data_IF_360758814737
#
_entry.id   IF_360758814737
#
_cell.length_a   1.000
_cell.length_b   1.000
_cell.length_c   1.000
_cell.angle_alpha   90.00
_cell.angle_beta   90.00
_cell.angle_gamma   90.00
#
_symmetry.space_group_name_H-M   'P 1'
#
loop_
_entity.id
_entity.type
_entity.pdbx_description
1 polymer ?
#
# COMPACT_ATOMS: atom_id res chain seq x y z
N UNK A 1 -5.37 9.63 13.57
CA UNK A 1 -5.82 9.46 12.26
C UNK A 1 -5.08 7.87 12.14
N UNK A 2 -3.59 8.49 12.19
CA UNK A 2 -2.58 7.35 11.69
C UNK A 2 -2.65 6.09 12.84
N UNK A 3 -2.30 6.32 13.99
CA UNK A 3 -2.64 5.69 14.94
C UNK A 3 -3.86 4.81 15.03
N UNK A 4 -5.16 5.27 14.76
CA UNK A 4 -6.07 4.42 14.53
C UNK A 4 -6.41 3.85 13.25
N UNK A 5 -5.78 3.42 11.71
CA UNK A 5 -4.91 2.73 11.11
C UNK A 5 -5.35 1.58 11.04
N UNK A 6 -4.39 0.86 11.79
CA UNK A 6 -4.67 -0.31 11.87
C UNK A 6 -5.51 -0.76 12.54
N UNK A 7 -6.46 -0.19 13.78
CA UNK A 7 -7.23 -0.70 14.46
C UNK A 7 -8.53 -1.04 13.31
N UNK A 8 -9.09 0.26 13.52
CA UNK A 8 -10.37 0.57 12.69
C UNK A 8 -11.03 1.62 12.16
N UNK A 9 -11.34 0.95 10.12
CA UNK A 9 -11.54 1.51 9.36
C UNK A 9 -12.65 2.99 9.99
N UNK A 10 -13.48 2.91 10.84
CA UNK A 10 -14.62 3.62 11.13
C UNK A 10 -14.11 4.96 11.64
N UNK A 11 -13.31 4.27 12.95
CA UNK A 11 -12.05 5.36 13.54
C UNK A 11 -11.32 6.27 13.10
N UNK A 12 -10.84 5.68 11.69
CA UNK A 12 -9.95 5.99 10.82
C UNK A 12 -10.40 7.43 9.63
N UNK A 13 -11.55 6.46 9.82
CA UNK A 13 -12.64 7.98 8.82
C UNK A 13 -13.29 8.99 9.47
N UNK A 14 -13.61 9.00 10.77
CA UNK A 14 -14.14 9.72 11.05
C UNK A 14 -13.03 10.67 11.94
N UNK A 15 -12.05 10.14 11.96
CA UNK A 15 -10.56 11.11 12.68
C UNK A 15 -10.08 11.96 11.17
N UNK A 16 -10.44 11.36 9.89
CA UNK A 16 -9.43 12.05 8.54
C UNK A 16 -10.70 13.21 8.60
N UNK A 17 -11.72 13.11 9.31
CA UNK A 17 -12.95 14.39 8.52
C UNK A 17 -12.27 15.51 9.87
N UNK A 18 -12.13 14.86 10.94
CA UNK A 18 -11.56 16.02 12.20
C UNK A 18 -10.48 16.71 11.28
N UNK A 19 -9.77 15.98 11.35
CA UNK A 19 -8.18 16.02 10.57
C UNK A 19 -8.48 17.34 9.44
N UNK A 20 -9.31 17.06 8.03
CA UNK A 20 -9.93 17.69 7.22
C UNK A 20 -10.02 19.41 8.04
N UNK A 21 -11.36 19.14 8.76
CA UNK A 21 -11.75 20.40 9.55
C UNK A 21 -10.53 21.22 9.77
N UNK A 22 -9.92 20.25 10.84
CA UNK A 22 -8.76 21.16 11.71
C UNK A 22 -7.68 21.76 10.42
N UNK A 23 -7.59 21.44 9.60
CA UNK A 23 -6.47 21.85 8.45
C UNK A 23 -6.81 22.65 7.90
N UNK A 24 -8.29 22.83 7.51
CA UNK A 24 -8.71 24.16 7.04
C UNK A 24 -9.17 24.88 7.55
N UNK A 25 -8.78 24.77 9.02
CA UNK A 25 -9.26 26.58 10.04
C UNK A 25 -7.53 26.65 10.32
N UNK A 26 -6.86 25.78 9.76
CA UNK A 26 -5.57 26.04 10.56
C UNK A 26 -4.75 26.91 9.24
N UNK A 27 -3.54 27.83 9.58
CA UNK A 27 -2.66 28.43 8.56
C UNK A 27 -2.05 27.79 7.43
N UNK A 28 -1.85 26.50 7.80
CA UNK A 28 -1.55 25.56 6.70
C UNK A 28 -1.99 25.03 5.69
N UNK A 29 -3.73 25.80 5.54
CA UNK A 29 -4.33 25.54 4.31
C UNK A 29 -3.79 26.19 2.90
N UNK A 30 -3.49 27.41 3.26
CA UNK A 30 -2.72 28.19 2.67
C UNK A 30 -1.75 27.59 1.69
N UNK A 31 -1.07 26.57 1.94
CA UNK A 31 0.45 26.01 1.00
C UNK A 31 -0.60 25.02 0.41
N UNK A 32 -1.50 24.52 0.17
CA UNK A 32 -1.85 23.41 -0.49
C UNK A 32 -1.62 23.85 -1.88
N UNK A 33 -2.38 25.51 -1.56
CA UNK A 33 -2.43 25.27 -3.48
C UNK A 33 -0.72 25.13 -4.14
N UNK A 34 0.25 25.61 -3.68
CA UNK A 34 1.23 25.33 -3.68
C UNK A 34 1.87 23.44 -3.96
N UNK A 35 1.10 23.14 -3.41
CA UNK A 35 1.47 21.59 -3.16
C UNK A 35 1.03 20.72 -4.67
N UNK A 36 -1.05 21.52 -5.09
CA UNK A 36 -1.46 21.25 -5.69
C UNK A 36 -0.49 21.66 -6.93
N UNK A 37 0.61 22.88 -7.48
CA UNK A 37 1.39 22.26 -8.42
C UNK A 37 2.45 22.04 -8.70
N UNK A 38 3.07 21.12 -7.93
CA UNK A 38 3.67 20.06 -7.83
C UNK A 38 3.31 18.80 -8.74
N UNK A 39 4.21 18.05 -9.45
CA UNK A 39 4.13 16.64 -9.88
C UNK A 39 3.70 15.79 -9.05
N UNK A 40 4.25 15.44 -7.93
CA UNK A 40 3.49 14.45 -6.72
C UNK A 40 2.39 14.90 -6.03
N UNK A 41 1.91 16.39 -5.70
CA UNK A 41 0.30 16.76 -5.06
C UNK A 41 -0.74 16.70 -6.70
N UNK A 42 -0.17 16.97 -7.58
CA UNK A 42 -1.44 17.29 -8.84
C UNK A 42 -1.88 16.34 -9.29
N UNK A 43 -0.82 15.08 -10.00
CA UNK A 43 -1.27 13.67 -10.29
C UNK A 43 -2.22 12.80 -9.16
N UNK A 44 -2.16 12.74 -7.71
CA UNK A 44 -3.32 12.10 -7.74
C UNK A 44 -4.30 13.17 -7.62
N UNK A 45 -4.64 14.09 -7.36
CA UNK A 45 -5.92 14.69 -7.82
C UNK A 45 -5.92 14.81 -9.43
N UNK A 46 -5.29 14.89 -10.60
CA UNK A 46 -5.30 14.94 -11.44
C UNK A 46 -6.01 13.20 -11.90
N UNK A 47 -5.82 12.46 -11.45
CA UNK A 47 -6.63 11.12 -11.25
C UNK A 47 -7.83 10.98 -10.73
N UNK A 48 -7.90 11.54 -9.52
CA UNK A 48 -9.32 11.82 -8.89
C UNK A 48 -10.05 12.24 -10.19
N UNK A 49 -9.99 13.30 -10.30
CA UNK A 49 -10.48 14.50 -11.68
C UNK A 49 -11.18 13.78 -12.69
N UNK A 50 -9.88 12.64 -13.43
CA UNK A 50 -10.56 12.18 -14.43
C UNK A 50 -11.18 10.79 -14.11
N UNK A 51 -11.67 10.41 -12.72
CA UNK A 51 -12.43 9.58 -11.98
C UNK A 51 -13.72 10.32 -12.37
N UNK A 52 -13.73 11.44 -11.57
CA UNK A 52 -15.18 11.95 -11.46
C UNK A 52 -15.57 12.09 -12.33
N UNK A 53 -14.81 12.64 -13.76
CA UNK A 53 -15.53 13.28 -15.01
C UNK A 53 -15.85 11.84 -15.83
N UNK A 54 -15.10 10.46 -15.60
CA UNK A 54 -15.67 9.14 -15.66
C UNK A 54 -16.98 8.78 -15.40
N UNK A 55 -17.66 9.20 -13.78
CA UNK A 55 -19.07 9.22 -13.51
C UNK A 55 -19.91 9.61 -14.55
N UNK A 56 -19.70 10.68 -15.49
CA UNK A 56 -20.94 11.11 -16.49
C UNK A 56 -21.01 10.62 -18.01
N UNK A 57 -20.27 9.30 -18.07
CA UNK A 57 -20.28 8.59 -19.09
C UNK A 57 -19.95 6.94 -18.83
N UNK A 58 -20.33 6.67 -17.49
CA UNK A 58 -20.55 5.40 -16.64
C UNK A 58 -21.51 4.64 -17.84
N UNK A 59 -20.92 3.07 -17.72
CA UNK A 59 -21.61 2.35 -18.04
C UNK A 59 -22.56 2.03 -16.72
N UNK A 60 -22.01 2.06 -15.85
CA UNK A 60 -22.96 1.61 -14.47
C UNK A 60 -24.54 2.56 -14.56
N UNK A 61 -25.77 1.70 -14.43
CA UNK A 61 -26.86 2.74 -14.53
C UNK A 61 -27.56 3.29 -13.30
N UNK A 62 -26.53 2.81 -11.79
CA UNK A 62 -27.09 3.51 -10.96
C UNK A 62 -26.20 5.00 -10.36
N UNK A 63 -26.26 5.78 -10.32
CA UNK A 63 -25.66 6.92 -9.56
C UNK A 63 -25.43 6.82 -8.09
N UNK A 64 -25.77 6.03 -7.49
CA UNK A 64 -25.46 5.65 -6.10
C UNK A 64 -23.88 4.97 -6.34
N UNK A 65 -23.86 3.66 -6.99
CA UNK A 65 -22.88 2.77 -7.32
C UNK A 65 -21.50 3.31 -8.13
N UNK A 66 -22.29 4.62 -9.00
CA UNK A 66 -21.01 5.41 -9.52
C UNK A 66 -20.07 6.45 -8.55
N UNK A 67 -21.02 7.19 -7.48
CA UNK A 67 -20.90 7.58 -6.36
C UNK A 67 -19.26 7.17 -5.25
N UNK A 68 -19.95 5.54 -5.28
CA UNK A 68 -19.17 4.99 -4.11
C UNK A 68 -18.10 4.36 -4.98
N UNK A 69 -18.36 4.39 -6.20
CA UNK A 69 -16.92 3.79 -6.49
C UNK A 69 -15.85 4.93 -6.50
N UNK A 70 -16.33 6.05 -7.08
CA UNK A 70 -15.31 7.85 -6.92
C UNK A 70 -15.08 7.42 -4.99
N UNK A 71 -15.49 7.13 -4.38
CA UNK A 71 -14.94 7.34 -3.21
C UNK A 71 -13.88 6.68 -2.81
N UNK A 72 -13.63 5.37 -3.87
CA UNK A 72 -12.38 4.88 -3.62
C UNK A 72 -10.80 5.68 -3.78
N UNK A 73 -11.49 7.03 -4.89
CA UNK A 73 -10.10 7.99 -5.31
C UNK A 73 -10.09 9.13 -4.08
N UNK A 74 -11.43 9.28 -3.55
CA UNK A 74 -11.20 10.61 -2.95
C UNK A 74 -10.19 10.57 -1.80
N UNK A 75 -9.48 10.03 -1.31
CA UNK A 75 -8.43 9.58 -0.08
C UNK A 75 -7.20 9.93 -1.18
N UNK A 76 -6.87 9.92 -2.50
CA UNK A 76 -5.56 10.76 -3.12
C UNK A 76 -5.34 12.70 -2.54
N UNK A 77 -7.04 13.04 -2.61
CA UNK A 77 -6.52 14.26 -2.33
C UNK A 77 -5.95 14.60 -0.55
N UNK A 78 -5.64 13.60 0.17
CA UNK A 78 -4.92 13.78 1.71
C UNK A 78 -3.27 14.40 1.24
N UNK A 79 -3.06 13.03 -0.04
CA UNK A 79 -1.55 13.74 -0.69
C UNK A 79 -1.13 14.85 -0.52
N UNK A 80 -1.55 15.67 -1.05
CA UNK A 80 -1.07 17.53 -1.42
C UNK A 80 -1.65 17.79 0.36
N UNK A 81 -2.71 17.51 0.39
CA UNK A 81 -2.89 18.39 2.66
C UNK A 81 -1.84 17.90 3.22
N UNK A 82 -1.57 16.49 3.28
CA UNK A 82 -0.96 16.06 4.42
C UNK A 82 0.79 17.03 3.96
N UNK A 83 1.43 16.79 2.81
CA UNK A 83 2.84 17.25 2.28
C UNK A 83 2.51 18.59 2.67
N UNK A 84 1.75 19.78 2.33
CA UNK A 84 1.22 20.71 2.74
C UNK A 84 1.57 21.28 4.21
N UNK A 85 0.65 20.62 5.05
CA UNK A 85 0.60 20.09 6.37
C UNK A 85 2.37 20.13 7.17
N UNK A 86 2.95 18.69 6.57
CA UNK A 86 4.43 18.35 7.44
C UNK A 86 5.35 18.98 6.65
N UNK A 87 5.38 19.86 5.42
CA UNK A 87 6.48 20.17 5.01
C UNK A 87 6.78 21.42 6.03
N UNK A 88 6.23 22.55 6.62
CA UNK A 88 5.58 23.61 8.11
C UNK A 88 6.13 23.17 8.90
N UNK A 89 5.10 22.01 9.41
CA UNK A 89 4.96 21.66 10.73
C UNK A 89 5.98 20.37 11.15
N UNK A 90 6.41 20.45 12.48
CA UNK A 90 7.60 19.57 12.88
C UNK A 90 7.24 18.29 13.40
N UNK A 91 6.09 18.07 13.56
CA UNK A 91 5.19 17.14 14.08
C UNK A 91 4.97 15.75 13.09
N UNK A 92 5.23 15.74 12.26
CA UNK A 92 5.89 14.46 10.73
C UNK A 92 6.17 13.74 11.72
N UNK A 93 7.31 13.67 12.49
CA UNK A 93 7.89 12.67 12.75
C UNK A 93 7.11 11.68 14.69
N UNK A 94 6.52 12.70 15.03
CA UNK A 94 5.46 11.90 15.70
C UNK A 94 4.54 11.29 15.31
N UNK A 95 3.91 12.04 14.52
CA UNK A 95 2.81 10.64 13.86
C UNK A 95 3.51 9.43 13.32
N UNK A 96 4.61 9.04 12.72
CA UNK A 96 5.23 8.26 12.60
C UNK A 96 5.54 7.24 13.93
N UNK A 97 5.76 8.17 14.76
CA UNK A 97 6.03 7.14 16.04
C UNK A 97 4.71 6.44 16.36
N UNK A 98 3.95 7.71 16.52
CA UNK A 98 2.33 7.12 17.23
C UNK A 98 1.98 6.23 16.13
N UNK A 99 1.67 5.96 15.16
CA UNK A 99 1.60 4.90 14.11
C UNK A 99 2.16 3.67 14.27
N UNK A 100 3.69 3.74 14.62
CA UNK A 100 4.66 2.49 15.01
C UNK A 100 4.03 1.98 16.44
N UNK A 101 4.05 3.03 17.65
CA UNK A 101 3.14 2.58 18.64
C UNK A 101 2.00 1.49 18.21
N UNK A 102 1.38 2.07 17.97
CA UNK A 102 0.20 1.79 17.88
C UNK A 102 -0.04 0.13 16.70
N UNK A 103 1.10 0.28 16.14
CA UNK A 103 0.84 -1.36 15.22
C UNK A 103 1.78 -2.22 16.15
N UNK A 104 2.54 -1.43 17.32
CA UNK A 104 3.66 -2.35 18.46
C UNK A 104 2.56 -3.39 19.24
N UNK A 105 1.53 -2.38 19.37
CA UNK A 105 0.57 -2.65 20.60
C UNK A 105 -0.40 -3.89 19.72
N UNK A 106 -0.89 -3.60 18.47
CA UNK A 106 -1.57 -4.68 17.48
C UNK A 106 -0.70 -5.51 17.46
N UNK A 107 0.80 -5.82 17.27
CA UNK A 107 2.00 -6.99 17.01
C UNK A 107 1.31 -7.73 18.80
N UNK A 108 1.74 -7.00 20.04
CA UNK A 108 1.98 -7.86 21.05
C UNK A 108 0.10 -8.86 21.06
N UNK A 109 -0.91 -7.62 20.36
CA UNK A 109 -2.28 -8.46 20.94
C UNK A 109 -2.30 -9.46 20.26
N UNK A 110 -1.54 -9.25 18.79
CA UNK A 110 -1.63 -10.50 17.87
C UNK A 110 -0.93 -11.54 18.48
N UNK A 111 0.50 -11.48 19.43
CA UNK A 111 0.71 -12.75 19.69
C UNK A 111 -0.03 -13.27 20.89
N UNK A 112 -0.51 -12.47 21.89
CA UNK A 112 -1.39 -13.26 23.32
C UNK A 112 -2.81 -13.76 22.15
N UNK A 113 -3.31 -13.09 21.16
CA UNK A 113 -4.55 -13.55 20.85
C UNK A 113 -4.03 -15.47 19.77
N UNK A 114 -2.82 -15.11 19.65
CA UNK A 114 -2.41 -16.61 19.11
C UNK A 114 -1.70 -17.56 19.97
N UNK A 115 -1.01 -17.30 21.01
CA UNK A 115 -0.61 -18.10 22.13
C UNK A 115 -1.76 -18.31 23.32
N UNK A 116 -2.75 -17.52 23.21
CA UNK A 116 -3.79 -17.42 24.21
C UNK A 116 -5.35 -17.56 23.56
N UNK A 117 -5.74 -18.73 22.46
CA UNK A 117 -6.94 -17.96 21.99
C UNK A 117 -8.18 -17.67 23.14
N UNK A 118 -7.83 -18.15 24.28
CA UNK A 118 -9.55 -18.17 24.76
C UNK A 118 -9.94 -16.22 25.27
N UNK A 119 -8.65 -15.39 24.67
CA UNK A 119 -8.07 -14.17 24.52
C UNK A 119 -8.45 -13.57 23.28
N UNK A 120 -8.76 -14.71 22.54
CA UNK A 120 -9.86 -14.58 20.79
C UNK A 120 -11.12 -13.24 21.05
N UNK A 121 -11.29 -12.34 20.75
CA UNK A 121 -12.56 -11.20 20.62
C UNK A 121 -13.30 -12.35 20.17
N UNK A 122 -14.71 -11.93 19.80
CA UNK A 122 -15.81 -12.57 19.07
C UNK A 122 -15.50 -12.30 17.52
N UNK A 123 -14.77 -10.91 17.17
CA UNK A 123 -14.63 -10.30 15.89
C UNK A 123 -13.45 -10.77 15.24
N UNK A 124 -12.69 -11.70 16.10
CA UNK A 124 -11.18 -12.62 15.39
C UNK A 124 -11.63 -13.42 14.10
N UNK A 125 -11.18 -13.22 13.10
CA UNK A 125 -11.31 -14.19 12.04
C UNK A 125 -10.54 -15.41 11.83
N UNK A 126 -9.23 -15.11 12.77
CA UNK A 126 -8.50 -16.61 12.91
C UNK A 126 -7.54 -16.23 14.18
N UNK A 127 -6.63 -17.27 14.37
CA UNK A 127 -5.86 -16.89 15.79
C UNK A 127 -4.81 -15.81 15.28
N UNK A 128 -4.80 -14.90 16.21
CA UNK A 128 -3.33 -13.99 15.99
C UNK A 128 -4.09 -12.92 15.19
N UNK A 129 -4.75 -12.94 14.20
CA UNK A 129 -5.65 -11.26 13.68
C UNK A 129 -6.90 -11.22 14.43
N UNK A 130 -6.38 -10.36 15.89
CA UNK A 130 -7.03 -9.79 16.69
C UNK A 130 -8.46 -8.77 15.90
N UNK A 131 -7.79 -8.31 15.05
CA UNK A 131 -8.66 -6.80 14.15
C UNK A 131 -8.38 -7.19 12.64
N UNK A 132 -9.63 -6.44 12.05
CA UNK A 132 -9.65 -6.48 10.31
C UNK A 132 -9.26 -7.74 10.09
N UNK A 133 -8.39 -8.00 8.81
CA UNK A 133 -7.79 -9.31 8.27
C UNK A 133 -6.36 -9.42 8.25
N UNK A 134 -5.97 -10.69 7.67
CA UNK A 134 -4.35 -10.86 7.84
C UNK A 134 -3.65 -10.38 6.74
N UNK A 135 -4.33 -10.09 5.60
CA UNK A 135 -3.90 -8.68 4.58
C UNK A 135 -3.70 -7.37 4.94
N UNK A 136 -4.64 -6.89 5.60
CA UNK A 136 -4.04 -5.61 6.10
C UNK A 136 -3.43 -5.71 7.06
N UNK A 137 -3.05 -6.23 8.33
CA UNK A 137 -2.09 -6.91 9.41
C UNK A 137 -0.92 -6.97 8.83
N UNK A 138 -0.72 -7.98 7.58
CA UNK A 138 0.78 -8.42 7.32
C UNK A 138 1.45 -7.35 6.48
N UNK A 139 0.38 -6.37 5.92
CA UNK A 139 0.79 -4.93 5.26
C UNK A 139 1.25 -3.84 5.50
N UNK A 140 0.42 -3.56 6.92
CA UNK A 140 1.61 -2.76 7.96
C UNK A 140 2.60 -3.51 8.75
N UNK A 141 2.60 -4.55 8.92
CA UNK A 141 3.69 -4.94 9.63
C UNK A 141 5.15 -4.92 8.82
N UNK A 142 4.70 -5.42 7.63
CA UNK A 142 5.91 -5.84 6.89
C UNK A 142 7.08 -4.34 6.71
N UNK A 143 5.98 -3.26 6.50
CA UNK A 143 6.10 -2.05 6.43
C UNK A 143 6.73 -1.10 7.50
N UNK A 144 5.95 -1.88 9.16
CA UNK A 144 6.74 -1.22 10.30
C UNK A 144 8.23 -1.95 10.46
N UNK A 145 8.06 -3.60 10.32
CA UNK A 145 9.70 -4.19 10.15
C UNK A 145 10.58 -3.43 9.25
N UNK A 146 10.60 -3.03 8.15
CA UNK A 146 11.44 -2.65 7.05
C UNK A 146 12.16 -0.84 7.68
N UNK A 147 10.96 0.23 7.87
CA UNK A 147 11.20 1.38 8.85
C UNK A 147 11.75 0.39 9.77
N UNK A 148 11.86 -0.13 10.53
CA UNK A 148 12.82 -0.34 11.60
C UNK A 148 13.95 -0.44 11.62
N UNK A 149 14.10 -1.76 10.38
CA UNK A 149 15.46 -1.88 9.83
C UNK A 149 16.19 -0.85 9.23
N UNK A 150 15.70 0.08 8.65
CA UNK A 150 15.94 1.71 8.39
C UNK A 150 16.88 2.44 9.45
N UNK A 151 15.75 2.17 10.81
CA UNK A 151 15.92 3.13 12.17
C UNK A 151 16.86 2.49 12.46
N UNK A 152 17.21 1.22 12.70
CA UNK A 152 18.25 0.24 13.61
C UNK A 152 19.58 1.05 12.19
N UNK A 153 20.17 0.81 11.21
CA UNK A 153 21.37 1.11 10.25
C UNK A 153 21.34 2.37 10.61
N UNK A 154 20.45 3.34 10.83
CA UNK A 154 20.35 4.93 11.23
C UNK A 154 20.89 4.85 12.60
N UNK A 155 20.84 4.09 13.70
CA UNK A 155 20.91 4.29 14.67
C UNK A 155 22.17 3.49 15.14
N UNK A 156 22.82 2.50 14.17
CA UNK A 156 24.28 1.51 14.49
C UNK A 156 25.29 2.81 13.55
N UNK A 157 24.78 3.71 12.52
CA UNK A 157 25.47 4.34 12.10
C UNK A 157 26.12 5.86 13.49
N UNK A 158 25.22 6.05 14.47
CA UNK A 158 24.93 7.23 15.05
C UNK A 158 25.64 6.82 16.64
N UNK A 159 26.17 5.15 16.48
CA UNK A 159 26.89 4.99 17.69
C UNK A 159 26.41 4.50 18.78
N UNK A 160 24.65 4.59 18.53
CA UNK A 160 23.66 3.72 19.30
C UNK A 160 23.41 2.47 19.17
N UNK A 161 24.17 1.53 19.53
CA UNK A 161 24.05 0.02 19.51
C UNK A 161 23.33 -0.80 20.40
N UNK A 162 22.36 -0.36 21.41
CA UNK A 162 21.20 -0.63 22.38
C UNK A 162 20.41 -0.17 21.38
N UNK A 163 20.06 0.87 21.06
CA UNK A 163 18.98 1.51 20.21
C UNK A 163 19.15 0.48 18.73
N UNK A 164 19.96 0.10 18.49
CA UNK A 164 19.77 -0.17 17.46
C UNK A 164 19.14 -2.03 17.04
N UNK A 165 19.90 -2.25 18.36
CA UNK A 165 19.34 -3.70 18.59
C UNK A 165 18.23 -4.16 18.78
N UNK A 166 17.47 -3.05 19.91
CA UNK A 166 16.00 -3.02 20.34
C UNK A 166 15.07 -2.55 18.85
N UNK A 167 15.52 -2.14 18.23
CA UNK A 167 14.93 -1.67 16.84
C UNK A 167 15.08 -3.25 15.97
N UNK A 168 15.86 -3.68 15.69
CA UNK A 168 16.35 -5.01 15.49
C UNK A 168 15.39 -6.04 16.20
N UNK A 169 15.82 -6.30 17.16
CA UNK A 169 14.67 -7.26 17.43
C UNK A 169 12.88 -7.12 17.83
N UNK A 170 12.50 -5.91 17.19
CA UNK A 170 10.82 -5.68 17.76
C UNK A 170 11.09 -5.48 15.46
N UNK A 171 11.96 -5.50 14.85
CA UNK A 171 11.25 -5.59 13.26
C UNK A 171 11.19 -7.19 13.32
N UNK A 172 12.05 -7.66 13.46
CA UNK A 172 11.94 -9.73 13.66
C UNK A 172 10.83 -9.87 14.33
N UNK A 173 10.32 -9.16 15.41
CA UNK A 173 8.91 -9.62 15.62
C UNK A 173 8.12 -9.37 14.98
N UNK A 174 8.13 -8.79 13.92
CA UNK A 174 7.15 -7.75 13.04
C UNK A 174 6.73 -8.89 11.73
N UNK A 175 8.19 -9.35 11.27
CA UNK A 175 8.97 -10.14 10.32
C UNK A 175 8.46 -11.71 10.64
N UNK A 176 8.07 -12.35 11.84
CA UNK A 176 8.18 -13.37 12.34
C UNK A 176 6.18 -13.64 12.69
N UNK A 177 5.90 -12.43 12.87
CA UNK A 177 4.32 -12.43 13.19
C UNK A 177 3.74 -12.45 11.72
N UNK A 178 4.03 -12.17 10.61
CA UNK A 178 4.06 -11.91 9.37
C UNK A 178 3.93 -13.24 8.24
N UNK A 179 5.39 -13.95 9.05
CA UNK A 179 5.80 -15.32 8.49
C UNK A 179 5.23 -16.20 8.60
N UNK A 180 4.59 -16.21 10.14
CA UNK A 180 3.97 -17.83 10.74
C UNK A 180 2.37 -17.38 11.64
N UNK A 181 1.93 -15.91 11.69
CA UNK A 181 0.90 -15.82 12.25
C UNK A 181 0.14 -15.30 11.12
N UNK A 182 0.21 -13.97 10.75
CA UNK A 182 -0.37 -13.23 10.15
C UNK A 182 -0.54 -13.38 8.43
N UNK A 183 0.00 -14.92 7.63
CA UNK A 183 0.52 -14.92 6.69
C UNK A 183 -0.06 -14.58 5.34
N UNK A 184 0.33 -13.46 4.77
CA UNK A 184 -0.19 -12.90 3.59
C UNK A 184 1.00 -13.59 2.40
N UNK A 185 0.06 -13.78 1.39
CA UNK A 185 0.84 -14.01 0.43
C UNK A 185 1.23 -13.03 -0.63
N UNK A 186 0.96 -11.98 -0.53
CA UNK A 186 1.23 -10.57 -1.24
C UNK A 186 2.40 -9.90 -0.15
N UNK A 187 2.41 -10.25 1.03
CA UNK A 187 3.10 -10.14 1.75
C UNK A 187 4.43 -10.33 2.14
N UNK A 188 4.39 -11.77 1.47
CA UNK A 188 5.56 -12.14 0.67
C UNK A 188 6.46 -11.72 -0.22
N UNK A 189 5.35 -11.62 -1.13
CA UNK A 189 6.60 -10.93 -2.41
C UNK A 189 6.55 -9.47 -1.79
N UNK A 190 5.95 -8.65 -1.61
CA UNK A 190 6.66 -7.12 -0.69
C UNK A 190 7.80 -7.20 0.11
N UNK A 191 7.13 -8.61 1.13
CA UNK A 191 8.93 -8.26 1.65
C UNK A 191 10.25 -8.51 1.08
N UNK A 192 10.25 -9.60 -0.10
CA UNK A 192 10.90 -9.65 -1.11
C UNK A 192 11.52 -8.44 -2.19
N UNK A 193 10.46 -7.66 -2.25
CA UNK A 193 10.40 -6.76 -3.44
C UNK A 193 10.96 -5.08 -2.14
N UNK A 194 10.73 -5.41 -1.43
CA UNK A 194 11.39 -4.17 -0.15
C UNK A 194 12.66 -4.21 0.12
N UNK A 195 13.35 -5.84 0.63
CA UNK A 195 14.61 -6.04 0.37
C UNK A 195 15.50 -5.67 -0.58
N UNK A 196 14.95 -6.02 -1.49
CA UNK A 196 15.78 -5.66 -3.50
C UNK A 196 15.70 -4.11 -3.17
N UNK A 197 14.93 -3.29 -3.07
CA UNK A 197 15.04 -2.03 -2.97
C UNK A 197 15.59 -1.41 -2.17
N UNK A 198 15.54 -1.58 -1.03
CA UNK A 198 16.76 -1.32 0.22
C UNK A 198 18.12 -1.36 -0.18
N UNK A 199 18.26 -2.32 -0.72
CA UNK A 199 19.50 -3.17 -0.58
C UNK A 199 20.42 -2.78 -2.33
N UNK A 200 19.44 -1.89 -3.17
CA UNK A 200 19.68 -1.21 -4.32
C UNK A 200 20.11 0.25 -4.15
N UNK A 201 19.15 0.45 -2.97
CA UNK A 201 19.40 2.09 -2.73
C UNK A 201 20.41 2.44 -1.82
N UNK A 202 21.43 1.04 -1.18
CA UNK A 202 22.52 1.45 -0.53
C UNK A 202 23.37 1.70 -1.42
N UNK A 203 24.35 2.55 -1.55
CA UNK A 203 25.46 3.23 -2.39
C UNK A 203 26.47 2.07 -2.24
N UNK A 204 26.87 1.30 -1.14
CA UNK A 204 27.87 -0.10 -0.86
C UNK A 204 26.79 -1.26 -1.38
N UNK A 205 27.80 -1.80 -2.49
CA UNK A 205 26.98 -2.89 -3.11
C UNK A 205 27.73 -4.05 -2.10
N UNK A 206 28.18 -3.83 -1.10
CA UNK A 206 28.34 -5.27 -0.30
C UNK A 206 27.37 -5.04 1.52
N UNK A 207 27.16 -3.81 1.64
CA UNK A 207 25.95 -4.06 2.20
C UNK A 207 24.36 -4.40 1.10
N UNK A 208 24.24 -3.99 0.08
CA UNK A 208 23.15 -4.36 -0.89
C UNK A 208 23.39 -5.89 -1.02
N UNK A 209 24.86 -6.27 -0.93
CA UNK A 209 24.56 -7.86 -1.59
C UNK A 209 24.27 -8.92 -0.38
N UNK A 210 24.86 -8.21 0.94
CA UNK A 210 24.87 -8.89 2.17
C UNK A 210 23.08 -8.73 2.85
N UNK A 211 22.47 -8.13 2.78
CA UNK A 211 21.03 -7.70 2.53
C UNK A 211 20.33 -8.80 1.44
N UNK A 212 20.82 -9.06 0.34
CA UNK A 212 20.12 -10.10 -0.42
C UNK A 212 20.42 -11.21 0.28
N UNK A 213 21.70 -11.88 0.34
CA UNK A 213 21.82 -13.12 1.03
C UNK A 213 21.22 -13.44 2.33
N UNK A 214 21.42 -11.95 3.14
CA UNK A 214 20.42 -12.67 4.48
C UNK A 214 18.83 -12.88 4.44
N UNK A 215 18.22 -11.87 3.08
CA UNK A 215 16.72 -12.40 2.62
C UNK A 215 16.85 -13.57 2.00
N UNK A 216 17.85 -14.36 1.36
CA UNK A 216 18.02 -15.49 0.89
C UNK A 216 17.63 -16.33 1.54
N UNK A 217 18.70 -16.27 2.49
CA UNK A 217 19.09 -16.96 3.50
C UNK A 217 17.30 -17.35 4.51
N UNK A 218 16.64 -16.52 4.67
CA UNK A 218 15.39 -16.22 5.51
C UNK A 218 14.46 -16.83 4.61
N UNK A 219 14.44 -16.83 3.86
CA UNK A 219 13.55 -17.15 2.71
C UNK A 219 13.29 -18.76 2.41
N UNK A 220 14.57 -19.13 2.73
CA UNK A 220 15.50 -20.78 2.03
C UNK A 220 14.64 -21.05 4.25
N UNK A 221 15.14 -20.52 4.64
CA UNK A 221 14.56 -20.82 6.49
C UNK A 221 13.49 -21.12 6.33
N UNK A 222 12.82 -19.89 6.15
CA UNK A 222 11.16 -20.12 6.27
C UNK A 222 10.57 -20.99 5.09
N UNK A 223 11.14 -21.42 3.62
CA UNK A 223 11.00 -22.53 3.52
C UNK A 223 10.79 -23.68 3.93
N UNK A 224 11.89 -23.59 4.86
CA UNK A 224 11.81 -25.49 5.29
C UNK A 224 11.31 -25.47 6.84
N UNK A 225 11.09 -24.23 7.18
CA UNK A 225 10.68 -24.30 8.56
C UNK A 225 9.23 -24.03 8.33
N UNK A 226 8.05 -23.54 7.33
CA UNK A 226 6.99 -23.38 7.41
C UNK A 226 6.46 -24.80 6.58
N UNK A 227 5.61 -25.23 6.50
CA UNK A 227 4.95 -26.22 5.57
C UNK A 227 3.55 -25.86 5.28
N UNK A 228 3.33 -24.82 5.61
CA UNK A 228 1.98 -23.53 5.49
C UNK A 228 2.31 -23.20 4.12
N UNK A 229 3.85 -22.37 4.77
CA UNK A 229 4.31 -21.89 3.24
C UNK A 229 4.32 -22.94 1.64
N UNK A 230 5.19 -24.33 2.18
CA UNK A 230 5.27 -24.97 1.50
C UNK A 230 4.14 -25.37 0.53
N UNK A 231 2.87 -25.93 1.12
CA UNK A 231 2.01 -26.23 1.02
C UNK A 231 1.16 -25.06 -0.33
N UNK A 232 1.01 -23.80 0.41
CA UNK A 232 0.78 -21.87 -0.49
C UNK A 232 1.31 -21.99 -1.73
N UNK A 233 2.76 -22.38 -1.95
CA UNK A 233 2.90 -21.92 -3.01
C UNK A 233 3.25 -23.63 -3.98
N UNK A 234 3.07 -24.82 -3.27
CA UNK A 234 2.43 -25.84 -4.17
C UNK A 234 1.16 -25.60 -4.88
N UNK A 235 0.31 -25.18 -3.88
CA UNK A 235 -1.03 -25.15 -4.50
C UNK A 235 -1.05 -24.01 -5.15
N UNK A 236 -0.36 -23.19 -5.52
CA UNK A 236 -0.73 -21.59 -6.48
C UNK A 236 -0.06 -22.22 -7.72
N UNK A 237 1.18 -22.74 -7.73
CA UNK A 237 1.78 -23.77 -8.81
C UNK A 237 1.11 -24.28 -9.47
N UNK A 238 0.50 -25.58 -8.87
CA UNK A 238 -0.74 -26.66 -9.64
C UNK A 238 -2.05 -25.63 -9.92
N UNK A 239 -2.59 -24.49 -9.14
CA UNK A 239 -3.69 -23.72 -9.54
C UNK A 239 -3.36 -23.33 -11.13
N UNK A 240 -2.44 -22.46 -11.38
CA UNK A 240 -1.82 -22.01 -12.32
C UNK A 240 -1.63 -22.84 -13.61
N UNK A 241 -0.66 -23.89 -13.55
CA UNK A 241 -0.79 -25.11 -14.15
C UNK A 241 -2.20 -25.52 -14.63
N UNK A 242 -3.11 -26.15 -13.47
CA UNK A 242 -4.28 -26.83 -14.21
C UNK A 242 -5.74 -26.21 -14.66
N UNK A 243 -5.07 -24.51 -14.80
CA UNK A 243 -5.80 -23.11 -14.94
C UNK A 243 -6.32 -23.82 -16.31
N UNK A 244 -8.09 -23.89 -16.42
CA UNK A 244 -9.15 -24.28 -17.77
C UNK A 244 -9.81 -23.17 -17.56
N UNK A 245 -10.39 -21.99 -18.43
CA UNK A 245 -11.14 -21.19 -18.56
C UNK A 245 -13.02 -22.12 -18.02
N UNK A 246 -12.81 -22.96 -18.71
CA UNK A 246 -14.30 -23.70 -18.89
C UNK A 246 -14.69 -24.92 -17.70
N UNK A 247 -13.55 -24.71 -16.43
CA UNK A 247 -13.55 -25.64 -15.74
C UNK A 247 -14.18 -25.38 -14.28
N UNK A 248 -14.77 -25.95 -13.34
CA UNK A 248 -15.24 -25.33 -11.86
C UNK A 248 -14.31 -25.13 -11.17
N UNK A 249 -13.87 -24.56 -10.63
CA UNK A 249 -12.71 -23.92 -9.73
C UNK A 249 -12.69 -23.00 -8.29
N UNK A 250 -12.76 -23.18 -7.25
CA UNK A 250 -12.58 -22.36 -6.21
C UNK A 250 -11.17 -21.99 -6.41
N UNK A 251 -9.88 -22.14 -7.48
CA UNK A 251 -8.54 -22.13 -6.55
C UNK A 251 -8.26 -20.29 -7.07
N UNK A 252 -8.19 -19.80 -5.51
CA UNK A 252 -8.28 -18.63 -6.31
C UNK A 252 -7.25 -17.62 -7.04
N UNK A 253 -5.86 -18.64 -7.44
CA UNK A 253 -4.89 -18.16 -8.89
C UNK A 253 -5.84 -18.08 -9.71
N UNK A 254 -6.15 -19.21 -10.25
CA UNK A 254 -7.52 -19.48 -11.61
C UNK A 254 -8.33 -18.24 -11.77
N UNK A 255 -8.99 -18.11 -10.75
CA UNK A 255 -10.31 -16.98 -10.36
C UNK A 255 -9.64 -16.31 -10.67
N UNK A 256 -8.23 -15.45 -10.34
CA UNK A 256 -7.59 -14.02 -10.85
C UNK A 256 -7.44 -14.10 -12.26
N UNK A 257 -6.50 -15.05 -12.72
CA UNK A 257 -5.58 -15.18 -14.11
C UNK A 257 -7.43 -15.11 -14.75
N UNK A 258 -8.38 -15.80 -14.40
CA UNK A 258 -9.90 -15.36 -15.18
C UNK A 258 -10.32 -14.21 -15.44
N UNK A 259 -9.90 -13.42 -14.20
CA UNK A 259 -10.51 -11.79 -14.14
C UNK A 259 -9.44 -11.26 -14.76
N UNK A 260 -8.09 -11.42 -14.78
CA UNK A 260 -7.12 -10.41 -15.81
C UNK A 260 -7.31 -10.70 -17.23
N UNK A 261 -7.83 -11.79 -17.52
CA UNK A 261 -8.26 -12.33 -19.02
C UNK A 261 -9.34 -11.52 -19.45
N UNK A 262 -10.50 -11.51 -18.58
CA UNK A 262 -11.66 -10.85 -18.93
C UNK A 262 -11.44 -9.16 -19.03
N UNK A 263 -10.53 -9.05 -18.30
CA UNK A 263 -10.21 -7.46 -17.80
C UNK A 263 -9.47 -7.06 -19.02
N UNK A 264 -8.62 -7.37 -19.46
CA UNK A 264 -7.84 -7.30 -20.83
C UNK A 264 -8.92 -6.96 -21.89
N UNK A 265 -9.89 -8.03 -22.04
CA UNK A 265 -11.17 -8.11 -23.29
C UNK A 265 -11.76 -7.05 -23.26
N UNK A 266 -12.13 -6.31 -21.89
CA UNK A 266 -13.03 -5.24 -21.71
C UNK A 266 -12.16 -3.68 -21.61
N UNK A 267 -11.03 -3.84 -21.51
CA UNK A 267 -9.88 -2.80 -21.79
C UNK A 267 -9.91 -2.59 -23.41
N UNK A 268 -9.86 -3.39 -24.38
CA UNK A 268 -9.98 -3.62 -25.45
C UNK A 268 -10.88 -3.01 -26.15
N UNK A 269 -12.66 -2.81 -25.89
CA UNK A 269 -13.77 -2.60 -25.66
C UNK A 269 -13.67 -1.05 -26.23
N UNK A 270 -12.71 -0.19 -25.18
CA UNK A 270 -12.98 0.90 -24.51
C UNK A 270 -11.53 1.55 -24.21
N UNK A 271 -10.48 1.87 -24.72
CA UNK A 271 -9.29 1.77 -23.99
C UNK A 271 -9.03 2.91 -24.01
N UNK A 272 -9.65 4.38 -24.58
CA UNK A 272 -9.16 5.50 -24.46
C UNK A 272 -9.53 5.96 -22.66
N UNK A 273 -11.43 6.01 -22.85
CA UNK A 273 -12.13 6.33 -21.77
C UNK A 273 -12.62 5.30 -21.31
N UNK A 274 -12.32 4.29 -21.24
CA UNK A 274 -13.18 3.31 -20.36
C UNK A 274 -14.36 2.77 -20.30
N UNK A 275 -14.84 2.39 -19.37
CA UNK A 275 -16.58 1.89 -19.33
C UNK A 275 -17.20 2.86 -18.49
N UNK A 276 -16.40 4.16 -17.78
CA UNK A 276 -16.72 4.78 -16.29
C UNK A 276 -16.52 4.78 -15.46
N UNK A 277 -16.78 5.62 -14.20
CA UNK A 277 -16.23 5.05 -12.70
C UNK A 277 -17.51 4.52 -12.41
N UNK A 278 -17.13 2.85 -11.51
CA UNK A 278 -18.29 2.24 -10.88
C UNK A 278 -18.35 1.37 -12.33
N UNK A 279 -18.10 0.92 -13.85
CA UNK A 279 -18.73 -0.03 -14.43
C UNK A 279 -17.96 -1.07 -14.21
N UNK A 280 -16.87 -1.55 -13.12
CA UNK A 280 -16.50 -2.66 -12.83
C UNK A 280 -17.38 -4.29 -12.78
N UNK A 281 -18.53 -4.05 -12.01
CA UNK A 281 -19.43 -5.04 -12.00
C UNK A 281 -20.18 -5.14 -13.10
N UNK A 282 -20.25 -3.86 -13.48
CA UNK A 282 -21.19 -4.26 -14.89
C UNK A 282 -20.82 -4.71 -16.08
N UNK A 283 -19.47 -4.22 -16.35
CA UNK A 283 -18.99 -5.05 -17.66
C UNK A 283 -18.61 -6.37 -17.14
N UNK A 284 -18.19 -6.75 -16.07
CA UNK A 284 -18.13 -8.63 -15.27
C UNK A 284 -19.13 -8.83 -15.55
N UNK A 285 -20.57 -8.69 -15.41
CA UNK A 285 -21.65 -9.20 -15.52
C UNK A 285 -22.29 -9.38 -17.02
N UNK A 286 -21.84 -8.47 -17.73
CA UNK A 286 -22.29 -8.51 -19.65
C UNK A 286 -21.39 -9.69 -20.03
N UNK A 287 -19.76 -9.94 -20.03
CA UNK A 287 -19.07 -11.09 -20.23
C UNK A 287 -19.38 -12.01 -19.55
N UNK A 288 -20.12 -12.33 -18.49
CA UNK A 288 -20.49 -13.31 -17.81
C UNK A 288 -21.86 -13.88 -18.59
N UNK A 289 -22.75 -12.84 -19.28
CA UNK A 289 -24.02 -13.42 -19.79
C UNK A 289 -24.02 -14.93 -20.89
N UNK A 290 -24.31 -15.70 -20.47
CA UNK A 290 -24.33 -16.45 -21.60
C UNK A 290 -23.38 -17.69 -21.01
N UNK A 291 -22.13 -17.35 -20.42
CA UNK A 291 -21.02 -18.30 -19.65
C UNK A 291 -21.60 -18.98 -18.83
N UNK A 292 -20.56 -20.10 -18.53
CA UNK A 292 -20.41 -21.19 -17.25
C UNK A 292 -19.44 -20.81 -16.46
N UNK A 293 -19.31 -21.78 -15.17
CA UNK A 293 -18.13 -22.15 -14.52
C UNK A 293 -17.70 -20.63 -14.01
N UNK A 294 -16.03 -20.92 -14.46
CA UNK A 294 -15.03 -19.73 -13.94
C UNK A 294 -15.46 -18.21 -14.76
N UNK A 295 -15.80 -18.69 -15.95
CA UNK A 295 -16.16 -17.61 -17.22
C UNK A 295 -17.67 -16.73 -16.35
N UNK A 296 -18.14 -17.27 -16.09
CA UNK A 296 -20.04 -16.99 -15.33
C UNK A 296 -19.26 -15.56 -13.74
N UNK A 297 -18.07 -15.87 -13.34
CA UNK A 297 -18.21 -14.92 -12.20
C UNK A 297 -17.86 -13.67 -12.46
N UNK A 298 -18.99 -12.99 -11.84
CA UNK A 298 -18.83 -11.49 -11.66
C UNK A 298 -17.81 -11.30 -10.55
N UNK A 299 -17.20 -9.88 -10.52
CA UNK A 299 -16.60 -9.01 -9.87
C UNK A 299 -16.84 -7.19 -9.83
N UNK A 300 -16.48 -6.97 -8.47
CA UNK A 300 -15.84 -5.67 -8.50
C UNK A 300 -14.99 -5.51 -8.10
N UNK A 301 -13.82 -6.13 -8.20
CA UNK A 301 -12.45 -5.83 -7.58
C UNK A 301 -11.66 -7.63 -8.79
N UNK A 302 -10.87 -6.70 -10.25
CA UNK A 302 -10.27 -7.69 -11.01
C UNK A 302 -9.07 -7.95 -10.08
N UNK A 303 -8.41 -7.79 -8.78
CA UNK A 303 -7.33 -7.94 -8.35
C UNK A 303 -6.13 -7.38 -9.09
N UNK A 304 -6.20 -6.81 -9.95
CA UNK A 304 -5.15 -5.54 -10.06
C UNK A 304 -5.18 -4.33 -10.34
N UNK A 305 -4.74 -3.62 -9.66
CA UNK A 305 -5.42 -2.19 -9.82
C UNK A 305 -5.06 -1.21 -10.89
N UNK A 306 -4.34 -1.47 -12.01
CA UNK A 306 -3.89 -0.80 -13.06
C UNK A 306 -5.30 -1.45 -14.44
N UNK A 307 -6.07 -2.98 -14.23
CA UNK A 307 -6.77 -3.10 -14.70
C UNK A 307 -8.51 -2.51 -14.29
N UNK A 308 -8.44 -2.37 -12.89
CA UNK A 308 -9.68 -2.16 -12.16
C UNK A 308 -9.67 -0.13 -12.56
N UNK A 309 -8.80 0.46 -12.75
CA UNK A 309 -8.68 1.88 -13.54
C UNK A 309 -8.86 1.89 -14.89
N UNK A 310 -7.93 1.01 -15.95
CA UNK A 310 -8.48 0.78 -17.05
C UNK A 310 -9.75 0.13 -17.56
N UNK A 311 -10.66 -0.63 -16.79
CA UNK A 311 -11.46 -0.74 -16.89
C UNK A 311 -12.96 0.35 -16.88
N UNK A 312 -12.31 1.27 -16.02
CA UNK A 312 -13.27 2.65 -15.71
C UNK A 312 -12.93 3.78 -16.14
N UNK A 313 -11.71 3.86 -16.33
CA UNK A 313 -11.48 5.16 -17.24
C UNK A 313 -10.38 5.24 -18.11
N UNK A 314 -10.14 3.79 -18.42
CA UNK A 314 -8.83 3.65 -19.95
C UNK A 314 -7.98 4.01 -19.02
N UNK A 315 -6.67 3.63 -20.25
CA UNK A 315 -5.56 3.17 -20.54
C UNK A 315 -4.98 4.20 -20.20
N UNK A 316 -5.23 5.76 -19.87
CA UNK A 316 -4.79 7.24 -19.90
C UNK A 316 -4.85 7.33 -18.43
N UNK A 317 -5.90 6.38 -17.39
CA UNK A 317 -5.84 6.73 -16.21
C UNK A 317 -5.06 5.66 -15.41
N UNK A 318 -4.89 4.71 -16.25
CA UNK A 318 -3.36 3.73 -15.68
C UNK A 318 -2.47 4.51 -15.92
N UNK A 319 -2.20 5.50 -17.01
CA UNK A 319 -0.61 6.02 -17.02
C UNK A 319 -0.86 7.11 -16.25
N UNK A 320 -1.77 7.63 -15.68
CA UNK A 320 -1.53 8.74 -14.95
C UNK A 320 -1.33 7.91 -13.38
N UNK A 321 -1.58 6.53 -13.30
CA UNK A 321 -1.70 5.90 -12.00
C UNK A 321 0.08 5.59 -11.66
N UNK A 322 0.61 5.21 -12.85
CA UNK A 322 1.91 5.12 -12.66
C UNK A 322 2.93 6.21 -12.93
N UNK A 323 2.51 7.71 -13.65
CA UNK A 323 3.19 8.64 -13.38
C UNK A 323 2.81 8.84 -11.88
N UNK A 324 2.01 9.00 -11.44
CA UNK A 324 2.04 9.22 -10.13
C UNK A 324 2.93 8.24 -9.20
N UNK A 325 2.83 6.98 -9.28
CA UNK A 325 4.04 6.13 -8.90
C UNK A 325 5.70 6.98 -8.66
N UNK A 326 5.55 6.96 -10.22
CA UNK A 326 7.02 7.57 -10.51
C UNK A 326 7.00 8.97 -10.10
N UNK A 327 6.21 9.84 -9.60
CA UNK A 327 6.68 11.19 -9.20
C UNK A 327 6.65 11.28 -7.68
N UNK A 328 6.10 9.81 -6.78
CA UNK A 328 6.31 9.82 -5.69
C UNK A 328 7.94 8.86 -5.04
N UNK A 329 8.02 8.45 -6.25
CA UNK A 329 9.50 7.71 -5.79
C UNK A 329 10.59 8.79 -6.45
N UNK A 330 10.45 9.66 -7.31
CA UNK A 330 11.01 10.45 -7.33
C UNK A 330 11.23 11.74 -6.21
N UNK A 331 9.71 11.84 -5.37
CA UNK A 331 9.71 12.85 -3.90
C UNK A 331 10.82 12.14 -2.96
N UNK A 332 10.72 10.96 -3.43
CA UNK A 332 11.60 10.62 -2.10
C UNK A 332 13.21 9.88 -2.73
N UNK A 333 13.47 10.35 -3.66
CA UNK A 333 14.85 9.54 -4.27
C UNK A 333 16.21 10.10 -3.72
N UNK A 334 16.26 10.49 -2.61
CA UNK A 334 17.34 10.97 -1.66
C UNK A 334 18.09 9.50 -0.57
N UNK A 335 19.25 9.54 -0.28
CA UNK A 335 19.40 8.27 0.48
C UNK A 335 19.16 8.60 1.84
N UNK A 336 18.42 9.40 2.26
CA UNK A 336 18.29 9.63 3.77
C UNK A 336 17.29 9.11 4.12
N UNK A 337 17.19 8.43 5.75
CA UNK A 337 15.84 7.36 6.32
C UNK A 337 14.79 7.50 6.11
N UNK A 338 14.10 9.20 5.84
CA UNK A 338 13.05 9.40 5.67
C UNK A 338 12.63 8.94 3.86
N UNK A 339 13.67 9.19 3.07
CA UNK A 339 13.08 9.02 1.89
C UNK A 339 13.37 7.61 1.40
N UNK A 340 13.89 6.63 2.22
CA UNK A 340 14.22 5.55 1.98
C UNK A 340 12.84 4.91 2.63
N UNK A 341 11.96 5.00 3.62
CA UNK A 341 11.45 4.65 3.86
C UNK A 341 10.14 5.07 3.36
N UNK A 342 9.85 6.29 2.95
CA UNK A 342 9.05 6.97 1.93
C UNK A 342 8.92 6.04 0.55
N UNK A 343 9.91 5.25 -0.06
CA UNK A 343 10.20 5.04 -1.02
C UNK A 343 9.80 3.74 -0.98
N UNK A 344 9.65 2.65 0.59
CA UNK A 344 9.36 1.45 0.51
C UNK A 344 7.74 1.30 0.77
N UNK A 345 7.02 2.76 1.38
CA UNK A 345 5.51 2.80 0.94
C UNK A 345 5.35 2.80 -0.44
N UNK A 346 5.77 3.61 -0.99
CA UNK A 346 5.09 3.91 -2.74
C UNK A 346 5.75 2.00 -3.09
N UNK A 347 6.70 1.68 -3.11
CA UNK A 347 6.96 0.27 -3.50
C UNK A 347 6.12 -1.06 -2.73
N UNK A 348 5.80 -1.23 -1.80
CA UNK A 348 5.03 -1.68 -1.26
C UNK A 348 3.56 -1.44 -1.64
N UNK A 349 3.16 -0.64 -2.53
CA UNK A 349 1.57 -0.25 -2.77
C UNK A 349 2.27 -0.49 -4.48
N UNK A 350 2.95 -0.21 -5.01
CA UNK A 350 3.30 -0.98 -6.44
C UNK A 350 3.13 -2.39 -6.51
N UNK A 351 3.83 -2.67 -5.55
CA UNK A 351 3.83 -4.90 -5.82
C UNK A 351 2.34 -5.02 -5.61
N UNK A 352 1.79 -4.41 -4.19
CA UNK A 352 0.83 -5.12 -3.86
C UNK A 352 -0.87 -4.51 -4.74
N UNK A 353 -0.56 -3.94 -5.86
CA UNK A 353 -1.85 -3.17 -6.58
C UNK A 353 -1.47 -4.14 -8.07
N UNK A 354 -0.55 -5.19 -7.93
CA UNK A 354 -0.11 -5.97 -9.08
C UNK A 354 -1.32 -6.88 -8.76
N UNK A 355 -1.24 -7.69 -7.35
CA UNK A 355 -2.31 -8.43 -7.28
C UNK A 355 -3.34 -8.73 -6.66
N UNK A 356 -3.96 -7.16 -6.02
CA UNK A 356 -5.09 -6.40 -6.01
C UNK A 356 -5.23 -4.92 -6.11
N UNK A 357 -6.48 -4.72 -5.70
CA UNK A 357 -6.33 -3.32 -6.10
C UNK A 357 -6.39 -2.50 -4.48
N UNK A 358 -5.23 -2.55 -4.32
CA UNK A 358 -4.38 -1.76 -2.90
C UNK A 358 -4.80 -0.51 -2.67
N UNK A 359 -5.21 0.31 -3.65
CA UNK A 359 -5.44 1.78 -3.35
C UNK A 359 -6.71 2.21 -3.16
N UNK A 360 -7.36 1.14 -3.90
CA UNK A 360 -9.10 0.86 -3.63
C UNK A 360 -9.38 0.32 -2.11
N UNK A 361 -8.15 -0.46 -1.40
CA UNK A 361 -8.84 -1.03 -0.45
C UNK A 361 -8.53 0.00 1.15
N UNK A 362 -9.38 -0.10 1.74
CA UNK A 362 -8.83 1.44 2.82
C UNK A 362 -7.38 1.07 3.57
N UNK A 363 -7.49 -0.25 3.65
CA UNK A 363 -6.22 -0.15 4.90
C UNK A 363 -4.70 0.17 4.34
N UNK A 364 -4.79 -0.50 2.69
CA UNK A 364 -3.42 -0.61 2.34
C UNK A 364 -2.95 1.41 1.47
N UNK A 365 -4.46 1.44 0.76
CA UNK A 365 -4.94 3.19 0.48
C UNK A 365 -4.45 4.49 1.24
N UNK A 366 -4.84 3.77 2.32
CA UNK A 366 -4.47 5.04 3.62
C UNK A 366 -3.35 5.07 4.11
N UNK A 367 -2.83 4.14 4.09
CA UNK A 367 -1.47 3.34 4.25
C UNK A 367 -0.94 4.35 3.33
N UNK A 368 -0.59 4.17 1.90
CA UNK A 368 0.12 4.94 1.04
C UNK A 368 -0.09 6.32 1.49
N UNK A 369 -1.58 6.41 0.99
CA UNK A 369 -1.66 7.78 1.48
C UNK A 369 -1.02 8.67 2.60
N UNK A 370 -1.16 8.21 3.83
CA UNK A 370 -0.52 9.13 4.71
C UNK A 370 0.74 8.79 4.69
N UNK A 371 1.53 7.39 4.42
CA UNK A 371 2.65 7.67 4.42
C UNK A 371 3.44 8.51 2.93
N UNK A 372 3.25 8.39 1.79
CA UNK A 372 3.62 10.08 0.86
C UNK A 372 3.44 11.32 1.65
N UNK A 373 2.26 11.07 2.18
CA UNK A 373 2.01 12.73 2.62
C UNK A 373 2.71 13.16 3.71
N UNK A 374 2.62 12.45 4.91
CA UNK A 374 3.65 12.17 6.06
C UNK A 374 5.30 12.50 5.92
N UNK A 375 5.73 11.41 5.04
CA UNK A 375 6.99 11.25 4.65
C UNK A 375 7.26 12.22 3.75
N UNK A 376 6.58 12.52 2.75
CA UNK A 376 6.72 13.67 1.67
C UNK A 376 6.88 15.18 2.40
N UNK A 377 6.40 15.70 3.08
CA UNK A 377 5.78 16.92 3.89
C UNK A 377 7.53 16.97 4.92
N UNK A 378 8.04 15.96 5.20
CA UNK A 378 8.98 15.65 6.21
C UNK A 378 10.38 15.76 5.82
N UNK A 379 10.76 15.35 4.13
CA UNK A 379 11.53 15.21 3.02
C UNK A 379 11.87 16.93 2.65
N UNK A 380 10.46 17.35 1.95
CA UNK A 380 10.15 18.54 1.39
C UNK A 380 11.08 19.61 2.46
N UNK A 381 10.82 19.13 3.50
CA UNK A 381 10.74 20.72 5.28
C UNK A 381 12.29 20.38 5.04
N UNK A 382 13.14 19.55 5.03
CA UNK A 382 14.62 18.67 5.19
C UNK A 382 15.39 20.19 3.70
N UNK A 383 14.59 19.84 2.81
CA UNK A 383 15.56 20.32 1.65
C UNK A 383 15.13 22.30 1.73
N UNK A 384 14.39 22.28 2.23
CA UNK A 384 13.73 23.86 2.62
C UNK A 384 15.04 24.37 3.96
N UNK A 385 15.58 23.66 4.80
CA UNK A 385 16.26 23.81 5.62
C UNK A 385 18.00 23.76 5.15
N UNK A 386 18.43 23.11 4.05
CA UNK A 386 19.33 23.03 3.61
C UNK A 386 19.96 24.08 2.68
N UNK A 387 18.96 24.50 2.13
CA UNK A 387 19.15 25.53 0.90
C UNK A 387 19.87 26.82 1.47
N UNK A 388 19.00 27.45 2.65
CA UNK A 388 20.08 28.56 3.03
C UNK A 388 21.89 28.56 3.09
N UNK A 389 21.98 27.26 3.50
CA UNK A 389 23.23 26.87 3.98
C UNK A 389 24.23 26.57 2.65
N UNK A 390 23.85 26.20 1.61
CA UNK A 390 24.55 25.93 0.40
C UNK A 390 24.28 27.26 -0.15
N UNK A 391 24.08 28.15 -0.51
CA UNK A 391 23.68 29.70 -0.95
C UNK A 391 25.12 30.25 0.18
N UNK A 392 25.54 30.18 0.66
CA UNK A 392 26.50 30.80 2.00
C UNK A 392 28.06 29.78 2.01
N UNK A 393 28.32 28.54 1.03
CA UNK A 393 29.03 28.00 1.12
C UNK A 393 30.38 28.85 0.21
N UNK A 394 31.63 29.74 0.49
CA UNK A 394 32.01 30.12 -0.25
C UNK A 394 32.82 28.84 -1.26
N UNK A 395 32.85 29.74 -2.31
CA UNK A 395 33.07 29.03 -3.72
C UNK A 395 35.05 28.65 -3.64
#
# INVERSE_FOLDING_TARGET
MAAALPWSITASTILAVFWIVALALSPYARYVGRELKTVWGALPVALWALAALGTLWSSEPDWTERLKALDDFHRLWAIPFLIAQFRVSSYGRQVLIGFLISCTALLVLSYLTYFVPSLTWRWSRSDGVPVKDYIAQSGVFVLCAFGLLVAAIKSRSDGRNAAALGLLVLAFAFLANVTYIATGRTAIVVMIGLLVWVSLRHSNWRYGSLGIVLGCALLATTWTTSPYLQSRLLTLWNEVQSYHPNERTEASAAVRLEFWRRSIMIIEEAPWLGHGTGSIRTQFEKTASGQKELTALVTQNPHNQIFAIAIQIGVPGSILLVLMWIAHLWLFRRGDSFSTIGSMVVVQNIIGCMFNSHLFDFTQGSLYVVGVGVIGGIVLRGDAAERPLLRNAPA
#
